data_IF_051232069682
#
_entry.id   IF_051232069682
#
_cell.length_a   1.000
_cell.length_b   1.000
_cell.length_c   1.000
_cell.angle_alpha   90.00
_cell.angle_beta   90.00
_cell.angle_gamma   90.00
#
_symmetry.space_group_name_H-M   'P 1'
#
loop_
_entity.id
_entity.type
_entity.pdbx_description
1 polymer ?
#
# COMPACT_ATOMS: atom_id res chain seq x y z
N UNK A 1 0.56 12.13 -18.48
CA UNK A 1 0.86 11.19 -17.41
C UNK A 1 0.50 12.17 -16.07
N UNK A 2 -0.27 11.54 -14.94
CA UNK A 2 -0.26 12.19 -13.66
C UNK A 2 0.51 12.34 -12.83
N UNK A 3 0.42 13.05 -11.72
CA UNK A 3 1.33 13.38 -10.70
C UNK A 3 2.10 11.59 -9.97
N UNK A 4 0.81 11.26 -9.77
CA UNK A 4 0.83 10.30 -8.94
C UNK A 4 1.98 8.75 -9.86
N UNK A 5 1.77 9.07 -11.02
CA UNK A 5 2.25 7.86 -12.46
C UNK A 5 3.95 8.57 -12.00
N UNK A 6 3.94 9.74 -12.62
CA UNK A 6 5.47 10.13 -13.00
C UNK A 6 6.26 9.84 -11.48
N UNK A 7 5.79 9.96 -9.93
CA UNK A 7 6.28 9.72 -9.25
C UNK A 7 6.49 8.26 -8.95
N UNK A 8 5.43 7.34 -9.03
CA UNK A 8 5.95 5.82 -9.07
C UNK A 8 6.73 5.29 -10.40
N UNK A 9 7.02 5.59 -11.63
CA UNK A 9 8.31 5.16 -12.25
C UNK A 9 8.99 5.57 -11.85
N UNK A 10 9.42 7.15 -11.34
CA UNK A 10 10.72 8.14 -10.15
C UNK A 10 11.25 7.16 -9.31
N UNK A 11 10.43 6.27 -8.75
CA UNK A 11 10.62 5.46 -7.20
C UNK A 11 11.14 4.34 -7.95
N UNK A 12 10.36 3.54 -9.06
CA UNK A 12 10.70 2.26 -9.52
C UNK A 12 12.33 2.22 -10.48
N UNK A 13 12.56 2.99 -11.13
CA UNK A 13 13.94 3.32 -11.73
C UNK A 13 15.24 3.63 -10.74
N UNK A 14 14.67 4.50 -9.58
CA UNK A 14 15.35 4.70 -8.36
C UNK A 14 15.77 3.25 -7.36
N UNK A 15 15.08 2.73 -7.38
CA UNK A 15 15.12 1.53 -6.75
C UNK A 15 15.76 0.87 -7.39
N UNK A 16 15.60 0.50 -8.93
CA UNK A 16 16.31 -0.70 -9.57
C UNK A 16 17.96 -0.17 -9.47
N UNK A 17 17.83 1.09 -9.85
CA UNK A 17 19.76 1.64 -9.58
C UNK A 17 20.69 1.32 -8.65
N UNK A 18 19.83 1.61 -7.70
CA UNK A 18 20.04 1.41 -6.14
C UNK A 18 20.54 -0.67 -6.29
N UNK A 19 19.07 -1.01 -5.93
CA UNK A 19 19.11 -2.87 -6.65
C UNK A 19 20.45 -3.20 -7.21
N UNK A 20 21.44 -2.60 -8.43
CA UNK A 20 21.61 -3.13 -8.84
C UNK A 20 23.17 -3.28 -8.20
N UNK A 21 23.57 -1.88 -7.61
CA UNK A 21 24.90 -1.50 -7.49
C UNK A 21 25.02 -2.69 -5.67
N UNK A 22 23.67 -3.37 -5.21
CA UNK A 22 23.56 -4.01 -4.39
C UNK A 22 23.81 -5.50 -4.61
N UNK A 23 23.09 -5.60 -5.65
CA UNK A 23 23.45 -7.27 -6.40
C UNK A 23 24.29 -7.76 -6.59
N UNK A 24 24.85 -8.63 -5.84
CA UNK A 24 26.17 -9.53 -6.61
C UNK A 24 26.58 -9.88 -7.70
N UNK A 25 27.24 -9.74 -8.62
CA UNK A 25 27.67 -10.56 -10.00
C UNK A 25 26.87 -12.06 -10.61
N UNK A 26 25.73 -11.90 -11.17
CA UNK A 26 24.59 -12.15 -12.06
C UNK A 26 23.77 -12.52 -11.02
N UNK A 27 23.32 -11.66 -10.16
CA UNK A 27 22.39 -11.48 -9.09
C UNK A 27 20.88 -11.73 -9.72
N UNK A 28 19.89 -12.12 -8.98
CA UNK A 28 18.59 -11.79 -9.95
C UNK A 28 17.84 -11.32 -9.32
N UNK A 29 16.47 -10.24 -9.46
CA UNK A 29 15.67 -9.31 -8.83
C UNK A 29 14.43 -10.08 -9.34
N UNK A 30 13.23 -10.88 -8.19
CA UNK A 30 12.33 -10.84 -8.54
C UNK A 30 11.52 -9.91 -7.95
N UNK A 31 10.72 -9.09 -8.87
CA UNK A 31 9.69 -7.90 -8.30
C UNK A 31 8.09 -8.54 -8.21
N UNK A 32 7.08 -8.17 -7.39
CA UNK A 32 5.90 -8.77 -7.27
C UNK A 32 5.34 -7.28 -7.87
N UNK A 33 4.10 -7.09 -8.22
CA UNK A 33 3.41 -5.98 -8.29
C UNK A 33 1.79 -6.04 -8.06
N UNK A 34 1.19 -5.28 -8.14
CA UNK A 34 -0.66 -5.35 -7.72
C UNK A 34 -1.01 -5.01 -8.64
N UNK A 35 -1.23 -5.36 -9.93
CA UNK A 35 -2.35 -4.95 -10.60
C UNK A 35 -3.36 -3.87 -10.65
N UNK A 36 -3.96 -2.90 -11.69
CA UNK A 36 -5.12 -2.17 -11.78
C UNK A 36 -6.16 -2.83 -11.61
N UNK A 37 -6.28 -3.93 -12.20
CA UNK A 37 -7.51 -4.60 -12.53
C UNK A 37 -8.37 -4.44 -11.61
N UNK A 38 -8.51 -4.78 -10.35
CA UNK A 38 -9.79 -4.70 -9.61
C UNK A 38 -9.34 -3.35 -8.51
N UNK A 39 -10.98 -2.92 -8.50
CA UNK A 39 -11.12 -1.10 -7.41
C UNK A 39 -10.98 -2.32 -6.01
N UNK A 40 -9.88 -1.39 -5.80
CA UNK A 40 -9.21 -2.26 -4.06
C UNK A 40 -9.64 -1.86 -3.31
N UNK A 41 -10.23 -3.09 -2.95
CA UNK A 41 -10.67 -2.86 -0.87
C UNK A 41 -9.74 -2.09 -0.36
N UNK A 42 -8.45 -1.47 -0.44
CA UNK A 42 -8.11 -0.53 -0.12
C UNK A 42 -8.22 0.77 0.05
N UNK A 43 -8.54 1.06 -1.01
CA UNK A 43 -9.12 2.28 -1.49
C UNK A 43 -10.36 2.70 -1.14
N UNK A 44 -11.50 1.40 -1.18
CA UNK A 44 -12.93 1.21 -0.45
C UNK A 44 -12.66 1.73 1.05
N UNK A 45 -11.98 0.96 1.70
CA UNK A 45 -11.28 0.89 3.38
C UNK A 45 -11.11 2.15 3.38
N UNK A 46 -10.42 2.77 3.03
CA UNK A 46 -9.82 4.64 3.36
C UNK A 46 -10.60 5.15 2.87
N UNK A 47 -11.69 5.12 1.78
CA UNK A 47 -12.40 6.19 1.47
C UNK A 47 -13.52 6.22 2.38
N UNK A 48 -14.00 5.12 3.28
CA UNK A 48 -14.87 4.88 4.17
C UNK A 48 -14.32 5.37 5.40
N UNK A 49 -13.21 4.84 5.91
CA UNK A 49 -12.54 5.68 6.91
C UNK A 49 -12.23 6.70 7.36
N UNK A 50 -12.08 7.62 5.89
CA UNK A 50 -11.93 9.12 5.62
C UNK A 50 -13.06 9.95 6.30
N UNK A 51 -14.31 9.21 5.56
CA UNK A 51 -15.88 9.64 5.47
C UNK A 51 -15.79 9.95 7.10
N UNK A 52 -15.71 8.76 7.64
CA UNK A 52 -16.22 8.25 9.16
C UNK A 52 -15.78 9.46 10.03
N UNK A 53 -14.26 9.51 9.53
CA UNK A 53 -13.64 10.38 10.75
C UNK A 53 -14.19 11.93 10.52
N UNK A 54 -14.28 12.31 8.81
CA UNK A 54 -14.54 13.34 8.84
C UNK A 54 -16.37 13.88 9.48
N UNK A 55 -17.12 12.93 8.88
CA UNK A 55 -18.74 12.76 9.77
C UNK A 55 -18.61 12.93 11.51
N UNK A 56 -17.46 12.48 12.11
CA UNK A 56 -17.01 12.48 13.56
C UNK A 56 -16.61 13.83 14.18
N UNK A 57 -16.45 14.86 13.24
CA UNK A 57 -15.71 16.41 13.61
C UNK A 57 -14.22 15.62 14.01
N UNK A 58 -13.46 15.01 13.42
CA UNK A 58 -12.19 14.23 13.91
C UNK A 58 -10.83 14.88 12.93
N UNK A 59 -11.59 15.24 11.84
CA UNK A 59 -10.62 15.91 10.66
C UNK A 59 -11.91 17.02 10.00
N UNK A 60 -11.20 17.90 9.79
CA UNK A 60 -11.95 18.90 8.97
C UNK A 60 -11.70 18.51 7.26
N UNK A 61 -12.42 19.36 6.29
CA UNK A 61 -12.86 19.51 5.57
C UNK A 61 -10.88 19.00 4.49
N UNK A 62 -10.26 20.47 5.12
CA UNK A 62 -8.89 20.57 4.23
C UNK A 62 -8.14 19.32 5.20
N UNK A 63 -8.27 18.70 5.99
CA UNK A 63 -7.67 17.62 6.55
C UNK A 63 -7.78 16.35 5.54
N UNK A 64 -9.18 16.27 5.27
CA UNK A 64 -9.85 15.34 4.42
C UNK A 64 -9.31 15.34 2.78
N UNK A 65 -9.22 16.52 2.72
CA UNK A 65 -8.74 16.86 1.05
C UNK A 65 -7.11 16.15 1.09
N UNK A 66 -6.60 16.56 1.93
CA UNK A 66 -4.76 16.30 2.06
C UNK A 66 -4.57 14.71 2.09
N UNK A 67 -5.92 14.30 2.79
CA UNK A 67 -5.46 12.57 3.46
C UNK A 67 -5.41 11.84 2.04
N UNK A 68 -4.45 11.79 1.42
CA UNK A 68 -4.23 11.02 0.40
C UNK A 68 -3.02 9.16 0.93
N UNK A 69 -3.35 8.33 0.27
CA UNK A 69 -2.80 7.19 -0.14
C UNK A 69 -1.69 7.36 -1.01
N UNK A 70 -0.55 7.07 -0.43
CA UNK A 70 0.74 6.90 -0.88
C UNK A 70 1.51 5.90 -1.80
N UNK A 71 -0.16 5.36 -2.84
CA UNK A 71 0.38 4.23 -3.06
C UNK A 71 -0.30 4.50 -4.67
N UNK A 72 0.44 4.01 -5.41
CA UNK A 72 0.39 4.09 -6.68
C UNK A 72 0.58 1.91 -7.14
N UNK A 73 -0.99 2.14 -8.07
CA UNK A 73 -0.85 0.71 -8.95
C UNK A 73 -0.10 1.17 -10.35
N UNK A 74 0.87 0.10 -10.32
CA UNK A 74 1.27 0.81 -12.04
C UNK A 74 0.49 -0.20 -13.21
N UNK A 75 0.48 -0.34 -14.36
CA UNK A 75 -0.01 -0.86 -15.26
C UNK A 75 1.30 -2.15 -15.95
N UNK A 76 1.03 -3.16 -16.30
CA UNK A 76 2.11 -4.05 -16.94
C UNK A 76 3.48 -3.25 -17.79
N UNK A 77 2.77 -1.87 -18.61
CA UNK A 77 3.45 -0.99 -19.66
C UNK A 77 3.81 0.43 -18.97
N UNK A 78 3.53 0.31 -17.57
CA UNK A 78 4.22 0.70 -17.05
C UNK A 78 5.55 1.15 -16.40
N UNK A 79 5.15 -0.48 -15.91
CA UNK A 79 6.41 -1.38 -15.66
C UNK A 79 7.29 -1.62 -16.75
N UNK A 80 6.56 -1.82 -17.72
CA UNK A 80 7.82 -2.49 -18.88
C UNK A 80 8.78 -1.21 -19.55
N UNK A 81 8.33 0.54 -19.18
CA UNK A 81 8.69 1.16 -19.80
C UNK A 81 9.98 1.74 -18.64
N UNK A 82 9.56 1.32 -17.28
CA UNK A 82 10.78 1.55 -16.51
C UNK A 82 11.83 0.64 -16.11
N UNK A 83 11.30 -0.61 -17.15
CA UNK A 83 12.78 -1.40 -17.12
C UNK A 83 13.36 -1.74 -18.44
N UNK A 84 12.65 -1.06 -19.66
CA UNK A 84 13.31 -0.74 -20.60
C UNK A 84 14.52 0.52 -20.22
N UNK A 85 14.09 1.77 -19.63
CA UNK A 85 15.02 2.50 -18.97
C UNK A 85 16.40 2.27 -18.60
N UNK A 86 16.16 0.65 -17.69
CA UNK A 86 16.98 0.14 -17.56
C UNK A 86 17.44 -1.12 -17.43
N UNK A 87 17.56 -1.29 -19.20
CA UNK A 87 18.36 -2.29 -20.06
C UNK A 87 19.41 -2.70 -19.40
N UNK A 88 20.37 -1.32 -18.97
CA UNK A 88 21.73 -1.32 -19.19
C UNK A 88 22.07 -1.87 -17.89
N UNK A 89 21.64 -1.84 -17.07
CA UNK A 89 21.79 -2.74 -15.54
C UNK A 89 20.94 -3.91 -15.17
N UNK A 90 19.63 -4.48 -15.75
CA UNK A 90 19.14 -5.67 -16.42
C UNK A 90 18.54 -6.29 -17.03
N UNK A 91 19.01 -7.33 -17.16
CA UNK A 91 18.43 -8.57 -18.15
C UNK A 91 16.84 -8.50 -17.82
N UNK A 92 15.86 -8.03 -18.53
CA UNK A 92 14.69 -8.97 -17.96
C UNK A 92 14.43 -10.56 -18.44
N UNK A 93 14.21 -11.20 -17.79
CA UNK A 93 14.49 -12.74 -17.94
C UNK A 93 12.96 -13.50 -18.15
N UNK A 94 11.91 -13.35 -17.40
CA UNK A 94 10.31 -13.50 -17.27
C UNK A 94 9.92 -12.12 -17.15
N UNK A 95 8.42 -12.14 -17.60
CA UNK A 95 7.84 -10.96 -17.49
C UNK A 95 6.13 -11.89 -17.35
N UNK A 96 5.51 -11.94 -15.94
CA UNK A 96 4.08 -12.35 -16.31
C UNK A 96 2.84 -12.19 -15.32
N UNK A 97 1.85 -11.55 -15.22
CA UNK A 97 0.73 -11.24 -14.87
C UNK A 97 0.63 -12.67 -14.16
N UNK A 98 0.13 -12.62 -13.38
CA UNK A 98 -0.38 -14.10 -12.34
C UNK A 98 -2.05 -13.50 -11.72
N UNK A 99 -2.87 -13.95 -11.89
CA UNK A 99 -4.23 -13.65 -10.98
C UNK A 99 -3.83 -14.84 -9.99
N UNK A 100 -3.53 -13.90 -8.97
CA UNK A 100 -3.97 -14.32 -7.63
C UNK A 100 -4.77 -15.72 -6.89
N UNK A 101 -4.64 -16.60 -7.29
CA UNK A 101 -5.88 -17.67 -6.75
C UNK A 101 -6.80 -17.34 -5.51
N UNK A 102 -8.05 -17.34 -6.03
CA UNK A 102 -8.99 -16.60 -4.35
C UNK A 102 -8.73 -17.66 -4.02
N UNK A 103 -7.83 -17.67 -2.91
CA UNK A 103 -8.13 -18.45 -1.80
C UNK A 103 -8.89 -18.62 -0.79
N UNK A 104 -10.01 -19.83 -1.04
CA UNK A 104 -11.39 -19.47 0.07
C UNK A 104 -10.49 -19.75 1.17
N UNK A 105 -9.61 -19.13 2.28
CA UNK A 105 -8.94 -19.90 3.22
C UNK A 105 -8.37 -18.66 4.19
N UNK A 106 -7.27 -19.74 5.37
CA UNK A 106 -7.04 -18.75 6.00
C UNK A 106 -5.56 -17.89 5.35
N UNK A 107 -5.19 -17.92 4.26
CA UNK A 107 -4.48 -17.06 3.53
C UNK A 107 -5.00 -15.92 3.17
N UNK A 108 -6.40 -15.86 2.82
CA UNK A 108 -6.84 -14.38 2.69
C UNK A 108 -7.71 -13.68 3.39
N UNK A 109 -7.56 -14.50 5.04
CA UNK A 109 -7.69 -13.84 6.42
C UNK A 109 -6.48 -13.26 6.76
N UNK A 110 -5.15 -14.11 6.95
CA UNK A 110 -3.86 -13.61 6.90
C UNK A 110 -3.67 -11.87 6.05
N UNK A 111 -3.98 -12.07 4.45
CA UNK A 111 -3.74 -10.81 3.85
C UNK A 111 -4.65 -9.74 3.84
N UNK A 112 -5.93 -9.60 4.62
CA UNK A 112 -6.62 -9.01 4.75
C UNK A 112 -6.37 -8.26 6.57
N UNK A 113 -5.83 -8.95 7.38
CA UNK A 113 -4.87 -8.58 8.46
C UNK A 113 -4.10 -8.01 8.37
N UNK A 114 -3.24 -8.16 7.36
CA UNK A 114 -1.54 -7.12 6.48
C UNK A 114 -2.67 -6.31 6.02
N UNK A 115 -3.51 -6.07 5.14
CA UNK A 115 -4.07 -4.88 4.39
C UNK A 115 -4.45 -4.17 6.08
N UNK A 116 -5.39 -4.58 6.86
CA UNK A 116 -5.77 -3.48 8.13
C UNK A 116 -4.88 -3.23 8.53
N UNK A 117 -3.49 -3.86 8.76
CA UNK A 117 -2.21 -2.91 9.64
C UNK A 117 -1.55 -2.29 8.67
N UNK A 118 -1.49 -2.59 7.20
CA UNK A 118 -0.75 -1.76 6.74
C UNK A 118 -1.52 -0.29 6.44
N UNK A 119 -3.12 -0.24 6.65
CA UNK A 119 -3.48 0.84 6.44
C UNK A 119 -4.12 1.52 8.25
N UNK A 120 -3.78 0.69 9.16
CA UNK A 120 -3.51 1.28 10.29
C UNK A 120 -2.26 2.07 10.82
N UNK A 121 -1.56 1.78 9.95
CA UNK A 121 0.35 2.56 9.71
C UNK A 121 -0.39 3.73 8.93
N UNK A 122 -0.51 3.59 7.68
CA UNK A 122 -0.71 4.32 6.87
C UNK A 122 -1.68 5.98 7.34
N UNK A 123 -2.84 5.42 7.96
CA UNK A 123 -3.61 6.24 8.62
C UNK A 123 -3.11 6.65 9.88
N UNK A 124 -1.80 6.15 10.40
CA UNK A 124 -1.48 6.32 11.82
C UNK A 124 -1.09 7.73 12.54
N UNK A 125 -0.80 8.54 11.13
CA UNK A 125 0.59 10.05 11.37
C UNK A 125 -0.91 10.58 11.63
N UNK A 126 -1.59 10.93 10.35
CA UNK A 126 -3.45 11.37 10.44
C UNK A 126 -3.76 11.18 11.09
N UNK A 127 -4.08 10.22 12.18
CA UNK A 127 -4.58 9.47 13.53
C UNK A 127 -3.98 10.14 14.77
N UNK A 128 -2.66 10.00 14.52
CA UNK A 128 -1.40 10.27 16.00
C UNK A 128 -2.05 11.94 16.11
N UNK A 129 -2.79 12.60 15.13
CA UNK A 129 -2.80 14.05 15.13
C UNK A 129 -4.02 14.10 15.79
N UNK A 130 -5.09 13.63 14.95
CA UNK A 130 -6.47 13.15 15.69
C UNK A 130 -6.27 12.44 17.04
N UNK A 131 -5.66 11.95 17.70
CA UNK A 131 -5.11 11.12 18.72
C UNK A 131 -5.29 12.24 19.76
N UNK A 132 -4.66 13.28 20.04
CA UNK A 132 -4.63 14.41 20.59
C UNK A 132 -6.25 14.31 21.20
N UNK A 133 -7.38 14.27 20.60
CA UNK A 133 -8.83 14.27 20.81
C UNK A 133 -9.44 13.28 21.32
N UNK A 134 -8.94 11.72 21.12
CA UNK A 134 -9.42 10.68 21.37
C UNK A 134 -8.77 9.33 20.85
N UNK A 135 -8.60 8.34 22.20
CA UNK A 135 -7.38 7.48 21.66
C UNK A 135 -8.58 5.83 21.47
N UNK A 136 -9.48 6.27 22.19
CA UNK A 136 -11.01 5.34 22.89
C UNK A 136 -11.38 4.96 20.91
N UNK A 137 -12.02 5.68 20.42
CA UNK A 137 -12.54 5.77 18.74
C UNK A 137 -11.43 5.39 17.27
N UNK A 138 -9.89 5.41 18.16
CA UNK A 138 -9.25 4.41 16.95
C UNK A 138 -8.89 2.83 17.07
N UNK A 139 -8.84 2.82 18.36
CA UNK A 139 -8.73 1.22 18.89
C UNK A 139 -10.48 0.44 18.17
N UNK A 140 -11.30 1.47 18.45
CA UNK A 140 -13.08 0.96 18.15
C UNK A 140 -13.07 0.79 16.78
N UNK A 141 -12.65 1.44 15.76
CA UNK A 141 -12.17 1.74 14.47
C UNK A 141 -11.55 0.39 13.88
N UNK A 142 -10.44 0.08 14.04
CA UNK A 142 -9.18 -0.64 13.62
C UNK A 142 -10.16 -2.42 14.18
N UNK A 143 -11.25 -1.94 14.92
CA UNK A 143 -11.57 -3.53 15.28
C UNK A 143 -10.25 -4.63 16.14
N UNK A 144 -9.48 -3.25 17.03
CA UNK A 144 -8.01 -4.29 18.06
C UNK A 144 -8.51 -3.71 19.70
N UNK A 145 -9.65 -4.58 19.46
CA UNK A 145 -10.04 -4.73 20.87
C UNK A 145 -9.21 -6.12 21.48
N UNK A 146 -8.43 -5.28 22.27
CA UNK A 146 -7.44 -5.34 23.10
C UNK A 146 -7.88 -6.98 23.45
N UNK A 147 -8.41 -8.43 23.51
CA UNK A 147 -8.22 -9.36 24.07
C UNK A 147 -7.23 -9.31 25.30
N UNK A 148 -7.74 -8.92 26.68
CA UNK A 148 -7.21 -9.51 28.18
C UNK A 148 -6.29 -10.67 27.42
N UNK A 149 -5.72 -10.52 27.40
CA UNK A 149 -4.89 -11.90 27.78
C UNK A 149 -5.03 -12.00 29.31
N UNK A 150 -5.96 -13.04 29.77
CA UNK A 150 -5.62 -13.57 31.30
C UNK A 150 -4.71 -14.22 31.28
N UNK A 151 -3.49 -13.97 31.29
CA UNK A 151 -2.30 -15.43 31.83
C UNK A 151 -3.20 -15.73 33.27
N UNK A 152 -3.37 -16.94 33.51
CA UNK A 152 -3.34 -18.29 34.51
C UNK A 152 -2.33 -18.92 34.30
#
# INVERSE_FOLDING_TARGET
MGIWSEQAHKDLVSILKLRYKELAPLGRLILQFADRTHESLISNIWQEASENMFSKGIINEEEKRDLTIPMYRRSAEEIQRALDEMHDYFRVLESKSVDMPRSPGRASRQYIEHIKKFAAVSMKTPLERAIKTGQAEVDRFLGLQKKKLKIL
#
